data_IF_189623057712
#
_entry.id   IF_189623057712
#
_cell.length_a   1.000
_cell.length_b   1.000
_cell.length_c   1.000
_cell.angle_alpha   90.00
_cell.angle_beta   90.00
_cell.angle_gamma   90.00
#
_symmetry.space_group_name_H-M   'P 1'
#
loop_
_entity.id
_entity.type
_entity.pdbx_description
1 polymer ?
#
# COMPACT_ATOMS: atom_id res chain seq x y z
N UNK A 1 3.41 24.17 44.71
CA UNK A 1 4.34 24.67 43.71
C UNK A 1 4.36 23.00 43.17
N UNK A 2 3.21 22.71 42.44
CA UNK A 2 2.90 22.18 41.18
C UNK A 2 3.91 22.23 40.24
N UNK A 3 5.16 20.95 39.86
CA UNK A 3 5.89 20.96 38.92
C UNK A 3 5.38 20.36 37.77
N UNK A 4 5.23 21.37 36.88
CA UNK A 4 4.47 21.03 35.47
C UNK A 4 5.95 20.05 35.09
N UNK A 5 5.48 18.47 35.02
CA UNK A 5 6.49 17.95 33.84
C UNK A 5 6.19 18.53 32.66
N UNK A 6 7.49 18.87 31.77
CA UNK A 6 7.41 19.03 30.57
C UNK A 6 6.63 17.81 29.42
N UNK A 7 5.43 18.21 28.95
CA UNK A 7 5.00 17.21 28.30
C UNK A 7 6.04 16.70 27.14
N UNK A 8 6.05 15.64 26.82
CA UNK A 8 6.74 15.31 25.46
C UNK A 8 6.50 15.79 24.36
N UNK A 9 7.27 16.31 23.15
CA UNK A 9 6.48 17.36 22.15
C UNK A 9 7.27 16.15 21.50
N UNK A 10 6.05 15.00 20.35
CA UNK A 10 5.99 14.75 19.61
C UNK A 10 7.14 15.21 17.94
N UNK A 11 8.11 14.69 18.21
CA UNK A 11 8.82 14.96 16.78
C UNK A 11 8.37 14.73 15.35
N UNK A 12 8.52 15.66 14.31
CA UNK A 12 8.06 15.03 13.16
C UNK A 12 8.84 14.04 12.50
N UNK A 13 9.48 13.45 12.86
CA UNK A 13 10.68 12.13 12.66
C UNK A 13 9.47 10.86 12.88
N UNK A 14 9.07 10.78 14.29
CA UNK A 14 8.45 9.86 14.91
C UNK A 14 7.52 9.58 14.35
N UNK A 15 6.85 10.87 14.12
CA UNK A 15 5.30 10.74 12.93
C UNK A 15 5.16 10.10 11.82
N UNK A 16 6.58 11.06 10.80
CA UNK A 16 7.09 10.32 9.81
C UNK A 16 7.06 8.29 9.92
N UNK A 17 7.80 8.34 10.95
CA UNK A 17 7.99 6.67 11.16
C UNK A 17 7.10 5.85 11.68
N UNK A 18 5.59 6.30 12.08
CA UNK A 18 4.51 5.70 12.47
C UNK A 18 4.13 5.42 11.20
N UNK A 19 3.81 6.44 10.52
CA UNK A 19 3.18 5.91 8.98
C UNK A 19 4.41 5.87 7.74
N UNK A 20 5.37 5.44 7.60
CA UNK A 20 6.14 4.87 7.25
C UNK A 20 5.88 3.83 7.20
N UNK A 21 5.58 2.82 8.30
CA UNK A 21 5.37 1.33 8.78
C UNK A 21 4.21 1.15 8.25
N UNK A 22 2.79 1.87 8.13
CA UNK A 22 1.97 1.67 7.32
C UNK A 22 1.90 1.92 5.75
N UNK A 23 2.74 2.33 5.45
CA UNK A 23 2.82 2.62 3.79
C UNK A 23 3.73 1.76 2.92
N UNK A 24 3.68 0.74 3.36
CA UNK A 24 4.57 -0.20 2.53
C UNK A 24 4.32 -0.19 0.98
N UNK A 25 4.93 0.65 0.13
CA UNK A 25 5.28 1.40 -0.97
C UNK A 25 5.47 0.40 -2.52
N UNK A 26 6.14 -0.97 -1.58
CA UNK A 26 6.32 -2.13 -2.30
C UNK A 26 5.12 -2.83 -2.91
N UNK A 27 4.61 -3.38 -1.82
CA UNK A 27 3.23 -3.98 -1.18
C UNK A 27 2.07 -3.16 -2.47
N UNK A 28 1.92 -1.90 -2.01
CA UNK A 28 0.65 -1.23 -2.74
C UNK A 28 1.24 -1.18 -3.79
N UNK A 29 2.46 -0.98 -4.24
CA UNK A 29 2.57 -1.05 -6.04
C UNK A 29 2.05 -2.09 -6.64
N UNK A 30 2.70 -3.43 -5.92
CA UNK A 30 1.89 -4.70 -6.53
C UNK A 30 0.77 -4.35 -6.48
N UNK A 31 0.37 -3.98 -5.56
CA UNK A 31 -1.32 -3.97 -5.38
C UNK A 31 -1.92 -3.29 -6.93
N UNK A 32 -1.42 -1.89 -6.90
CA UNK A 32 -1.93 -1.24 -7.74
C UNK A 32 -1.69 -1.99 -9.56
N UNK A 33 -0.77 -2.78 -9.61
CA UNK A 33 -0.02 -3.31 -10.72
C UNK A 33 -1.03 -4.38 -11.14
N UNK A 34 -1.02 -5.31 -10.20
CA UNK A 34 -3.10 -6.48 -10.12
C UNK A 34 -3.80 -5.84 -10.49
N UNK A 35 -4.36 -4.87 -9.56
CA UNK A 35 -5.68 -3.73 -10.06
C UNK A 35 -5.51 -4.00 -11.93
N UNK A 36 -4.62 -2.90 -12.61
CA UNK A 36 -4.47 -2.57 -13.57
C UNK A 36 -4.24 -3.99 -14.58
N UNK A 37 -3.20 -4.90 -14.19
CA UNK A 37 -3.89 -5.88 -15.02
C UNK A 37 -4.82 -6.51 -15.41
N UNK A 38 -6.00 -6.91 -14.31
CA UNK A 38 -7.03 -7.22 -13.99
C UNK A 38 -8.02 -6.58 -15.63
N UNK A 39 -7.87 -5.66 -15.17
CA UNK A 39 -8.11 -4.32 -16.35
C UNK A 39 -7.63 -4.87 -17.78
N UNK A 40 -7.01 -4.63 -17.66
CA UNK A 40 -5.88 -5.14 -19.14
C UNK A 40 -6.45 -6.38 -19.21
N UNK A 41 -6.75 -7.06 -18.82
CA UNK A 41 -7.23 -8.80 -19.15
C UNK A 41 -8.37 -8.56 -19.73
N UNK A 42 -9.45 -7.54 -19.57
CA UNK A 42 -10.75 -7.34 -20.40
C UNK A 42 -10.36 -6.85 -22.04
N UNK A 43 -9.67 -6.56 -22.34
CA UNK A 43 -8.76 -6.26 -23.45
C UNK A 43 -7.99 -7.17 -24.13
N UNK A 44 -7.51 -8.76 -23.68
CA UNK A 44 -6.91 -9.76 -23.92
C UNK A 44 -7.18 -9.91 -25.51
N UNK A 45 -8.22 -10.08 -25.69
CA UNK A 45 -8.65 -10.22 -27.28
C UNK A 45 -7.81 -9.00 -28.30
N UNK A 46 -8.39 -7.83 -28.08
CA UNK A 46 -7.67 -7.17 -29.24
C UNK A 46 -6.60 -6.92 -28.55
N UNK A 47 -5.30 -6.91 -27.68
CA UNK A 47 -4.06 -7.00 -27.16
C UNK A 47 -3.67 -8.38 -28.34
N UNK A 48 -4.07 -9.31 -28.44
CA UNK A 48 -3.67 -10.84 -29.12
C UNK A 48 -3.83 -10.42 -30.10
N UNK A 49 -4.77 -9.89 -31.16
CA UNK A 49 -4.88 -9.14 -32.27
C UNK A 49 -3.58 -8.61 -33.18
N UNK A 50 -3.62 -7.08 -31.93
CA UNK A 50 -2.65 -6.37 -32.27
C UNK A 50 -1.05 -6.84 -32.19
N UNK A 51 -0.70 -7.68 -31.26
CA UNK A 51 0.50 -8.72 -31.77
C UNK A 51 0.29 -9.30 -32.46
N UNK A 52 -0.33 -10.40 -32.89
CA UNK A 52 0.08 -10.64 -34.26
C UNK A 52 0.48 -9.90 -35.47
N UNK A 53 -0.22 -8.41 -35.29
CA UNK A 53 0.34 -7.70 -36.74
C UNK A 53 1.74 -7.08 -35.73
N UNK A 54 2.07 -6.87 -34.75
CA UNK A 54 2.99 -5.65 -34.34
C UNK A 54 3.73 -6.78 -32.55
N UNK A 55 4.75 -8.38 -33.25
CA UNK A 55 5.03 -8.81 -31.95
C UNK A 55 5.75 -7.94 -30.80
N UNK A 56 5.08 -8.41 -29.61
CA UNK A 56 5.64 -7.66 -28.58
C UNK A 56 4.79 -6.12 -27.95
N UNK A 57 3.52 -5.73 -28.71
CA UNK A 57 3.47 -4.85 -28.02
C UNK A 57 2.74 -5.24 -27.23
N UNK A 58 1.98 -6.32 -26.07
CA UNK A 58 1.55 -6.24 -25.08
C UNK A 58 2.52 -6.16 -23.76
N UNK A 59 3.96 -6.62 -24.19
CA UNK A 59 5.04 -6.41 -23.33
C UNK A 59 5.35 -4.57 -23.21
N UNK A 60 5.39 -3.99 -24.66
CA UNK A 60 5.90 -3.11 -24.38
C UNK A 60 4.78 -2.08 -23.45
N UNK A 61 3.56 -2.38 -23.99
CA UNK A 61 2.35 -1.74 -22.77
C UNK A 61 2.47 -1.76 -21.46
N UNK A 62 3.06 -3.11 -21.09
CA UNK A 62 2.81 -3.44 -19.77
C UNK A 62 4.14 -2.37 -19.09
N UNK A 63 5.11 -2.71 -19.86
CA UNK A 63 6.14 -1.60 -19.49
C UNK A 63 5.76 -0.70 -19.08
N UNK A 64 5.49 0.41 -20.12
CA UNK A 64 4.79 1.54 -20.32
C UNK A 64 4.07 1.71 -18.81
N UNK A 65 2.82 1.15 -18.78
CA UNK A 65 1.79 1.04 -17.89
C UNK A 65 2.26 0.73 -16.48
N UNK A 66 3.67 0.14 -16.22
CA UNK A 66 4.38 0.39 -14.94
C UNK A 66 5.18 1.33 -14.69
N UNK A 67 5.65 1.79 -15.76
CA UNK A 67 6.27 3.19 -15.40
C UNK A 67 5.53 4.04 -15.02
N UNK A 68 3.94 4.74 -15.64
CA UNK A 68 2.98 5.33 -15.42
C UNK A 68 2.49 4.97 -14.17
N UNK A 69 2.53 4.12 -13.68
CA UNK A 69 2.08 3.55 -12.25
C UNK A 69 3.26 4.17 -11.06
N UNK A 70 4.35 3.62 -11.31
CA UNK A 70 5.91 4.51 -10.53
C UNK A 70 5.82 6.15 -10.50
N UNK A 71 5.35 6.63 -11.89
CA UNK A 71 4.99 8.37 -11.98
C UNK A 71 3.79 8.52 -11.08
N UNK A 72 2.94 8.02 -10.97
CA UNK A 72 1.69 8.45 -10.17
C UNK A 72 1.87 7.75 -8.76
N UNK A 73 2.35 7.24 -8.09
CA UNK A 73 3.04 6.64 -7.22
C UNK A 73 4.33 7.75 -6.53
N UNK A 74 4.83 8.46 -7.47
CA UNK A 74 6.00 9.44 -6.88
C UNK A 74 5.34 10.60 -6.56
N UNK A 75 4.41 10.72 -7.75
CA UNK A 75 3.84 12.40 -7.50
C UNK A 75 2.68 12.42 -6.55
N UNK A 76 1.93 11.15 -5.91
CA UNK A 76 0.84 11.18 -5.11
C UNK A 76 1.30 10.59 -3.62
N UNK A 77 2.08 9.87 -3.61
CA UNK A 77 2.87 9.30 -2.22
C UNK A 77 3.10 10.68 -1.26
N UNK A 78 3.40 11.61 -1.77
CA UNK A 78 3.92 12.79 -0.58
C UNK A 78 2.40 13.32 0.11
N UNK A 79 1.39 13.75 -0.76
CA UNK A 79 0.33 13.94 -0.25
C UNK A 79 -0.68 12.80 0.21
N UNK A 80 -0.50 11.59 -0.03
CA UNK A 80 -1.27 10.46 0.98
C UNK A 80 -0.54 10.34 2.73
N UNK A 81 0.69 10.72 2.42
CA UNK A 81 1.78 10.61 3.35
C UNK A 81 1.33 11.65 4.54
N UNK A 82 1.27 13.36 3.73
CA UNK A 82 0.62 14.02 4.55
C UNK A 82 -0.59 14.38 5.43
N UNK A 83 -1.44 13.69 4.68
CA UNK A 83 -3.09 12.80 4.93
C UNK A 83 -3.21 12.29 6.14
N UNK A 84 -1.82 11.03 5.98
CA UNK A 84 -1.90 10.07 7.29
C UNK A 84 -1.53 11.04 8.36
N UNK A 85 -0.34 11.81 8.45
CA UNK A 85 0.44 12.75 9.41
C UNK A 85 -0.80 13.80 10.02
N UNK A 86 -1.26 13.96 9.38
CA UNK A 86 -2.83 15.29 9.59
C UNK A 86 -3.59 14.26 10.48
N UNK A 87 -4.02 12.85 10.20
CA UNK A 87 -5.21 12.53 10.82
C UNK A 87 -4.34 11.55 11.89
N UNK A 88 -3.42 11.37 12.01
CA UNK A 88 -2.66 11.01 13.02
C UNK A 88 -2.49 11.77 13.93
N UNK A 89 -1.73 12.93 13.86
CA UNK A 89 -1.42 14.29 15.10
C UNK A 89 -2.53 14.97 14.98
N UNK A 90 -3.68 14.94 14.78
CA UNK A 90 -5.01 15.60 15.11
C UNK A 90 -6.03 13.94 16.12
N UNK A 91 -5.20 13.16 16.59
CA UNK A 91 -5.78 12.01 17.38
C UNK A 91 -5.42 11.31 18.32
N UNK A 92 -3.82 11.31 18.05
CA UNK A 92 -3.07 10.09 19.31
C UNK A 92 -2.15 11.54 19.97
N UNK A 93 -2.08 11.10 20.90
CA UNK A 93 -0.77 12.45 21.28
C UNK A 93 0.62 11.92 21.86
N UNK A 94 1.56 12.66 22.62
CA UNK A 94 3.04 11.92 22.22
C UNK A 94 3.45 10.90 23.01
N UNK A 95 2.49 10.80 23.62
CA UNK A 95 2.84 9.40 24.35
C UNK A 95 2.20 8.27 23.36
N UNK A 96 1.04 8.00 22.79
CA UNK A 96 0.56 7.02 22.46
C UNK A 96 1.29 6.75 20.97
N UNK A 97 2.01 7.79 20.14
CA UNK A 97 3.27 7.78 18.99
C UNK A 97 4.32 7.18 19.90
N UNK A 98 5.11 7.80 20.86
CA UNK A 98 5.99 6.85 21.55
C UNK A 98 5.69 5.42 21.64
N UNK A 99 4.74 5.31 22.34
CA UNK A 99 4.46 3.54 22.78
C UNK A 99 3.92 2.97 21.35
N UNK A 100 3.18 3.26 20.49
CA UNK A 100 3.31 2.91 18.89
C UNK A 100 4.65 2.55 18.30
N UNK A 101 5.45 3.39 18.57
CA UNK A 101 7.03 3.12 17.91
C UNK A 101 7.87 2.26 18.81
N UNK A 102 7.61 2.21 20.29
CA UNK A 102 8.06 0.94 20.99
C UNK A 102 7.45 -0.05 20.82
N UNK A 103 5.86 -0.32 20.23
CA UNK A 103 5.27 -1.24 19.83
C UNK A 103 6.04 -1.98 18.50
N UNK A 104 6.29 -1.63 17.70
CA UNK A 104 6.85 -1.53 16.51
C UNK A 104 8.28 -1.74 16.06
N UNK A 105 9.19 -2.03 17.63
CA UNK A 105 10.56 -2.04 17.77
C UNK A 105 10.79 -3.53 18.68
N UNK A 106 9.13 -3.95 19.08
CA UNK A 106 9.39 -5.38 19.32
C UNK A 106 9.44 -6.57 18.37
N UNK A 107 10.51 -7.34 18.32
CA UNK A 107 11.08 -8.55 17.92
C UNK A 107 10.03 -9.03 16.78
N UNK A 108 8.72 -9.85 17.84
CA UNK A 108 8.06 -10.19 17.50
C UNK A 108 6.94 -9.63 17.02
N UNK A 109 6.85 -7.93 16.62
CA UNK A 109 6.09 -7.44 15.92
C UNK A 109 6.68 -7.66 14.26
N UNK A 110 8.13 -7.43 14.39
CA UNK A 110 8.93 -7.86 13.03
C UNK A 110 8.43 -9.24 12.36
N UNK A 111 8.66 -10.17 12.88
CA UNK A 111 8.27 -11.64 12.78
C UNK A 111 7.33 -12.17 12.46
N UNK A 112 6.29 -10.99 12.75
CA UNK A 112 4.72 -10.95 12.54
C UNK A 112 4.36 -10.42 11.21
N UNK A 113 4.98 -9.20 10.92
CA UNK A 113 5.21 -8.64 9.78
C UNK A 113 5.96 -9.60 8.57
N UNK A 114 7.08 -10.43 9.14
CA UNK A 114 7.83 -11.22 8.09
C UNK A 114 6.37 -12.27 7.72
N UNK A 115 6.12 -12.80 8.79
CA UNK A 115 4.85 -13.91 8.81
C UNK A 115 3.60 -14.14 8.57
N UNK A 116 2.88 -13.14 9.40
CA UNK A 116 1.48 -12.98 8.99
C UNK A 116 0.97 -11.99 7.83
N UNK A 117 1.67 -11.04 7.24
CA UNK A 117 1.46 -9.91 6.43
C UNK A 117 2.06 -10.37 4.64
N UNK A 118 2.88 -11.48 4.88
CA UNK A 118 3.38 -11.88 3.21
C UNK A 118 2.49 -13.53 3.25
N UNK A 119 2.23 -13.80 4.23
CA UNK A 119 1.44 -14.97 4.36
C UNK A 119 -0.09 -15.30 3.96
N UNK A 120 -0.17 -13.56 4.04
CA UNK A 120 -1.65 -13.95 4.13
C UNK A 120 -2.34 -12.96 2.75
N UNK A 121 -1.06 -12.45 1.92
CA UNK A 121 -1.26 -12.16 0.90
C UNK A 121 -1.29 -13.14 -0.15
N UNK A 122 -0.73 -14.46 0.47
CA UNK A 122 -0.76 -15.51 -0.79
C UNK A 122 -1.38 -16.32 -0.94
N UNK A 123 -2.42 -16.48 0.47
CA UNK A 123 -3.42 -17.57 0.24
C UNK A 123 -4.96 -16.26 -0.06
N UNK A 124 -4.93 -16.45 -1.24
CA UNK A 124 -6.82 -15.74 -1.19
C UNK A 124 -7.58 -16.97 -1.09
N UNK A 125 -7.81 -17.55 -0.30
CA UNK A 125 -8.50 -18.58 -0.13
C UNK A 125 -9.76 -18.68 0.28
N UNK A 126 -11.07 -18.46 -0.37
CA UNK A 126 -12.39 -17.78 -0.08
C UNK A 126 -13.01 -18.58 0.92
N UNK A 127 -12.43 -18.45 2.72
CA UNK A 127 -13.01 -19.30 3.61
C UNK A 127 -13.12 -17.97 4.47
N UNK A 128 -14.64 -17.48 4.93
CA UNK A 128 -15.23 -16.58 5.55
C UNK A 128 -14.61 -16.44 7.08
N UNK A 129 -13.30 -16.97 7.60
CA UNK A 129 -13.01 -16.89 8.26
C UNK A 129 -12.13 -15.44 8.24
N UNK A 130 -12.59 -14.74 10.01
CA UNK A 130 -12.00 -13.23 9.67
C UNK A 130 -10.90 -13.24 10.02
N UNK A 131 -9.91 -11.93 8.98
CA UNK A 131 -8.57 -12.43 9.32
C UNK A 131 -8.39 -12.30 10.29
N UNK A 132 -8.42 -11.74 11.35
CA UNK A 132 -8.43 -11.83 13.42
C UNK A 132 -7.88 -13.25 13.38
N UNK A 133 -8.99 -14.66 13.26
CA UNK A 133 -9.02 -15.49 13.56
C UNK A 133 -7.64 -16.50 13.03
N UNK A 134 -7.86 -15.93 11.87
CA UNK A 134 -6.05 -16.26 10.98
C UNK A 134 -5.00 -15.78 11.34
N UNK A 135 -5.24 -14.82 11.93
CA UNK A 135 -3.81 -14.18 12.60
C UNK A 135 -3.30 -14.68 13.67
N UNK A 136 -4.38 -14.98 14.83
CA UNK A 136 -4.26 -15.49 15.78
C UNK A 136 -3.72 -17.01 15.86
N UNK A 137 -4.50 -17.59 15.34
CA UNK A 137 -4.10 -19.20 14.78
C UNK A 137 -2.76 -19.80 14.51
N UNK A 138 -1.93 -18.82 14.10
CA UNK A 138 -0.84 -18.42 13.41
C UNK A 138 0.45 -17.95 14.31
N UNK A 139 0.07 -17.32 15.63
CA UNK A 139 0.83 -16.55 16.71
C UNK A 139 1.08 -17.45 17.80
N UNK A 140 1.92 -17.83 18.04
CA UNK A 140 3.07 -18.49 18.97
C UNK A 140 2.16 -17.55 20.30
N UNK A 141 2.19 -17.94 21.73
CA UNK A 141 2.01 -17.65 22.81
C UNK A 141 2.67 -16.03 23.32
N UNK A 142 3.73 -16.02 22.96
CA UNK A 142 4.67 -14.55 23.25
C UNK A 142 4.47 -13.70 22.36
N UNK A 143 3.88 -14.36 20.89
CA UNK A 143 3.39 -13.22 20.03
C UNK A 143 1.76 -12.51 20.49
N UNK A 144 1.24 -13.41 20.88
CA UNK A 144 -0.29 -13.27 20.96
C UNK A 144 -0.30 -12.45 22.42
N UNK A 145 0.55 -12.53 23.32
CA UNK A 145 0.99 -12.02 24.74
C UNK A 145 1.21 -10.21 24.77
N UNK A 146 2.05 -10.23 23.49
CA UNK A 146 2.41 -8.85 22.56
C UNK A 146 1.12 -8.13 22.58
N UNK A 147 0.71 -9.01 21.18
CA UNK A 147 -0.41 -8.22 20.80
C UNK A 147 -1.47 -7.84 21.60
N UNK A 148 -2.17 -8.78 22.36
CA UNK A 148 -3.09 -8.79 23.53
C UNK A 148 -3.14 -7.40 24.42
N UNK A 149 -1.90 -7.56 24.67
CA UNK A 149 -1.33 -6.17 25.74
C UNK A 149 -1.41 -4.89 24.97
N UNK A 150 -0.92 -4.58 23.64
CA UNK A 150 -1.17 -3.60 23.01
C UNK A 150 -2.29 -3.27 22.55
N UNK A 151 -3.41 -3.98 22.29
CA UNK A 151 -4.62 -3.75 21.77
C UNK A 151 -5.68 -3.45 23.12
N UNK A 152 -4.77 -3.62 24.25
CA UNK A 152 -5.91 -3.77 25.48
C UNK A 152 -5.24 -1.99 25.69
N UNK A 153 -3.86 -1.61 25.44
CA UNK A 153 -3.47 -0.55 26.12
C UNK A 153 -4.35 0.87 25.03
N UNK A 154 -4.25 2.24 26.11
CA UNK A 154 -4.66 3.19 25.64
C UNK A 154 -4.79 3.59 23.81
N UNK A 155 -3.11 3.40 23.80
CA UNK A 155 -2.88 3.54 22.23
C UNK A 155 -3.12 2.88 21.08
N UNK A 156 -3.27 1.64 22.11
CA UNK A 156 -3.98 0.52 21.25
C UNK A 156 -5.10 0.66 20.47
N UNK A 157 -6.28 0.91 21.50
CA UNK A 157 -7.73 1.16 21.40
C UNK A 157 -7.84 2.63 20.50
N UNK A 158 -6.88 3.62 20.19
CA UNK A 158 -7.40 4.62 19.68
C UNK A 158 -6.75 3.84 17.84
N UNK A 159 -5.31 3.82 18.07
CA UNK A 159 -4.97 3.12 16.92
C UNK A 159 -5.56 2.41 16.02
N UNK A 160 -6.44 0.87 16.39
CA UNK A 160 -7.09 0.35 15.95
C UNK A 160 -7.84 1.14 14.65
N UNK A 161 -8.94 1.79 15.12
CA UNK A 161 -10.08 2.51 14.35
C UNK A 161 -9.20 3.21 13.27
N UNK A 162 -8.33 4.11 13.43
CA UNK A 162 -7.32 5.02 13.00
C UNK A 162 -6.73 3.93 11.93
N UNK A 163 -5.79 3.17 12.31
CA UNK A 163 -5.61 1.81 11.47
C UNK A 163 -6.71 1.64 10.28
N UNK A 164 -7.98 1.22 10.17
CA UNK A 164 -8.61 0.98 9.40
C UNK A 164 -9.28 1.91 8.71
N UNK A 165 -9.18 3.45 9.18
CA UNK A 165 -9.78 4.63 8.26
C UNK A 165 -8.27 4.99 7.45
N UNK A 166 -7.29 4.74 8.08
CA UNK A 166 -5.89 4.81 7.21
C UNK A 166 -5.79 3.69 5.95
N UNK A 167 -6.39 2.52 5.79
CA UNK A 167 -6.27 1.58 5.63
C UNK A 167 -7.30 2.04 4.13
N UNK A 168 -8.53 2.50 4.41
CA UNK A 168 -9.47 2.68 3.61
C UNK A 168 -9.37 3.72 2.53
N UNK A 169 -8.15 4.76 3.06
CA UNK A 169 -7.86 5.92 2.45
C UNK A 169 -6.94 5.28 1.20
N UNK A 170 -5.81 4.68 1.73
CA UNK A 170 -4.76 3.77 1.23
C UNK A 170 -6.01 3.22 -0.02
N UNK A 171 -6.83 1.80 -0.08
CA UNK A 171 -7.16 1.74 -0.73
C UNK A 171 -7.89 2.31 -1.98
N UNK A 172 -8.35 3.38 -1.65
CA UNK A 172 -9.38 4.53 -2.48
C UNK A 172 -8.34 5.28 -3.57
N UNK A 173 -7.04 5.60 -2.35
CA UNK A 173 -5.87 6.34 -3.32
C UNK A 173 -5.27 4.62 -4.73
N UNK A 174 -5.34 3.99 -4.10
CA UNK A 174 -4.49 2.75 -4.85
C UNK A 174 -5.66 2.84 -6.03
N UNK A 175 -6.64 2.45 -5.84
CA UNK A 175 -7.68 2.74 -7.12
C UNK A 175 -8.10 3.79 -8.06
N UNK A 176 -7.78 5.08 -7.40
CA UNK A 176 -7.62 6.54 -8.26
C UNK A 176 -6.57 6.39 -8.89
N UNK A 177 -5.07 5.64 -8.56
CA UNK A 177 -4.13 5.42 -9.32
C UNK A 177 -4.40 4.23 -10.96
N UNK A 178 -5.20 3.28 -10.68
CA UNK A 178 -4.85 2.03 -11.28
C UNK A 178 -6.22 2.93 -12.37
N UNK A 179 -6.97 3.74 -11.89
CA UNK A 179 -8.01 4.09 -12.78
C UNK A 179 -7.75 5.18 -13.76
N UNK A 180 -6.64 5.99 -13.29
CA UNK A 180 -5.88 7.11 -13.53
C UNK A 180 -5.02 6.49 -15.01
N UNK A 181 -4.40 5.18 -14.30
CA UNK A 181 -2.96 5.16 -15.17
C UNK A 181 -4.12 3.99 -16.52
N UNK A 182 -5.50 3.48 -16.11
CA UNK A 182 -6.00 2.77 -16.90
C UNK A 182 -6.42 4.18 -17.99
N UNK A 183 -6.74 4.85 -17.53
CA UNK A 183 -7.61 5.65 -18.53
C UNK A 183 -6.57 6.18 -19.91
N UNK A 184 -5.47 6.47 -19.64
CA UNK A 184 -4.32 6.92 -20.29
C UNK A 184 -3.85 5.48 -21.23
N UNK A 185 -4.10 4.03 -20.83
CA UNK A 185 -3.91 2.82 -21.63
C UNK A 185 -3.79 2.75 -22.86
N UNK A 186 -5.21 3.76 -23.32
CA UNK A 186 -5.32 3.77 -25.07
C UNK A 186 -4.81 5.06 -25.56
N UNK A 187 -4.33 5.53 -24.97
CA UNK A 187 -3.15 6.77 -25.84
C UNK A 187 -1.93 6.18 -25.50
N UNK A 188 -1.18 5.25 -24.83
CA UNK A 188 -0.29 5.47 -24.59
C UNK A 188 -0.12 3.70 -25.33
N UNK A 189 -1.01 2.83 -25.83
CA UNK A 189 -1.54 2.45 -26.91
C UNK A 189 -0.66 2.75 -28.51
N UNK A 190 -1.95 3.97 -28.40
CA UNK A 190 -1.51 4.98 -29.89
C UNK A 190 -0.24 5.43 -30.06
N UNK A 191 0.63 5.71 -29.14
CA UNK A 191 1.81 6.34 -29.25
C UNK A 191 3.01 5.08 -29.66
N UNK A 192 2.87 3.64 -28.74
CA UNK A 192 3.80 2.83 -29.16
C UNK A 192 3.35 2.56 -30.80
N UNK A 193 2.52 2.26 -30.97
CA UNK A 193 1.82 2.05 -32.82
C UNK A 193 2.55 3.00 -33.64
N UNK A 194 2.52 4.42 -33.38
CA UNK A 194 3.02 6.00 -33.91
C UNK A 194 4.03 5.38 -34.49
N UNK A 195 4.97 5.33 -33.16
CA UNK A 195 6.68 5.25 -33.07
C UNK A 195 7.30 3.96 -33.78
N UNK A 196 6.16 2.78 -34.00
CA UNK A 196 6.18 1.65 -34.83
C UNK A 196 6.19 2.17 -36.04
N UNK A 197 5.60 2.37 -36.44
CA UNK A 197 5.00 2.66 -37.97
C UNK A 197 6.08 4.20 -38.69
N UNK A 198 6.13 4.69 -37.94
CA UNK A 198 7.13 5.94 -38.51
C UNK A 198 8.83 5.51 -38.69
N UNK A 199 8.79 4.20 -37.83
CA UNK A 199 10.34 3.29 -38.19
C UNK A 199 10.51 2.63 -39.28
N UNK A 200 9.11 2.06 -39.85
CA UNK A 200 9.16 1.36 -41.08
C UNK A 200 8.80 1.75 -42.30
N UNK A 201 8.47 3.25 -42.16
CA UNK A 201 8.16 3.90 -42.79
C UNK A 201 9.22 5.10 -43.36
N UNK A 202 10.47 4.86 -42.40
CA UNK A 202 11.80 5.48 -42.69
C UNK A 202 12.67 3.97 -43.06
N UNK A 203 12.33 2.76 -43.68
CA UNK A 203 13.42 1.45 -43.61
C UNK A 203 12.69 1.29 -45.17
#
# INVERSE_FOLDING_TARGET
>A
MMSIIPGAQVTSNELQQVVAYILDIAAMTATITALLEKEMAGFAKEMLEIDGRFPGFGRRLRRHASREIERAISGELPILRHEFEELLKSRLTPDDITTALAFQRERVVAELRATAFITSLERGDHDDTSLSARMSAKMNQEQHAVVARFLQSPCGMKLIPLTQQMQTLKYGWMQAIANGVSARLPLIGKGILRKHYSRVAKS
#
